data_IF_717674988274
#
_entry.id   IF_717674988274
#
_cell.length_a   1.000
_cell.length_b   1.000
_cell.length_c   1.000
_cell.angle_alpha   90.00
_cell.angle_beta   90.00
_cell.angle_gamma   90.00
#
_symmetry.space_group_name_H-M   'P 1'
#
loop_
_entity.id
_entity.type
_entity.pdbx_description
1 polymer ?
#
# COMPACT_ATOMS: atom_id res chain seq x y z
N UNK A 1 7.55 5.31 2.96
CA UNK A 1 7.51 3.84 3.03
C UNK A 1 6.83 3.12 4.32
N UNK A 2 7.45 3.71 5.38
CA UNK A 2 6.94 3.08 6.37
C UNK A 2 5.38 3.29 6.47
N UNK A 3 4.61 4.43 6.60
CA UNK A 3 3.38 4.80 6.75
C UNK A 3 2.64 4.37 5.86
N UNK A 4 3.28 4.18 4.87
CA UNK A 4 2.28 3.14 3.83
C UNK A 4 2.19 1.61 4.16
N UNK A 5 3.02 1.38 4.63
CA UNK A 5 3.29 -0.24 5.04
C UNK A 5 2.09 -0.43 6.14
N UNK A 6 2.30 0.85 7.17
CA UNK A 6 1.47 0.97 8.47
C UNK A 6 -0.29 0.53 7.93
N UNK A 7 -0.19 1.53 6.92
CA UNK A 7 -1.61 1.64 6.35
C UNK A 7 -2.34 0.14 5.81
N UNK A 8 -1.24 -0.55 4.85
CA UNK A 8 -1.78 -1.57 4.32
C UNK A 8 -2.01 -2.71 5.19
N UNK A 9 -1.09 -2.26 6.22
CA UNK A 9 -1.25 -3.58 7.27
C UNK A 9 -2.01 -3.97 8.01
N UNK A 10 -3.19 -2.48 8.42
CA UNK A 10 -3.86 -1.66 9.25
C UNK A 10 -5.76 -2.26 8.49
N UNK A 11 -5.27 -1.92 6.92
CA UNK A 11 -6.52 -2.43 6.55
C UNK A 11 -6.59 -3.69 5.66
N UNK A 12 -5.31 -4.61 5.83
CA UNK A 12 -5.51 -5.79 5.36
C UNK A 12 -5.87 -6.40 6.95
N UNK A 13 -5.72 -5.81 8.19
CA UNK A 13 -6.22 -6.86 8.94
C UNK A 13 -7.89 -6.63 9.42
N UNK A 14 -8.20 -5.25 8.91
CA UNK A 14 -9.48 -5.43 9.23
C UNK A 14 -10.19 -5.75 7.76
N UNK A 15 -10.13 -6.44 6.78
CA UNK A 15 -10.26 -7.40 5.91
C UNK A 15 -10.23 -8.66 6.00
N UNK A 16 -9.48 -8.91 7.06
CA UNK A 16 -9.26 -10.33 7.27
C UNK A 16 -10.41 -10.77 8.51
N UNK A 17 -11.34 -10.03 8.99
CA UNK A 17 -12.93 -10.05 9.38
C UNK A 17 -13.47 -10.83 8.46
N UNK A 18 -14.17 -12.07 8.45
CA UNK A 18 -15.05 -12.25 7.55
C UNK A 18 -16.62 -12.22 7.37
N UNK A 19 -16.58 -11.56 8.90
CA UNK A 19 -18.19 -10.56 8.60
C UNK A 19 -18.15 -9.54 8.13
N UNK A 20 -17.11 -9.33 8.04
CA UNK A 20 -17.21 -7.63 7.39
C UNK A 20 -17.77 -7.39 6.03
N UNK A 21 -17.42 -8.68 4.98
CA UNK A 21 -18.41 -8.81 3.80
C UNK A 21 -19.91 -8.29 3.65
N UNK A 22 -20.24 -9.47 4.89
CA UNK A 22 -21.72 -9.58 5.15
C UNK A 22 -22.26 -8.42 5.96
N UNK A 23 -21.33 -7.41 6.64
CA UNK A 23 -22.22 -7.23 7.53
C UNK A 23 -22.15 -5.31 6.90
N UNK A 24 -20.95 -5.00 6.08
CA UNK A 24 -20.81 -3.54 5.46
C UNK A 24 -20.04 -3.81 4.25
N UNK A 25 -20.30 -4.47 2.84
CA UNK A 25 -20.21 -4.57 1.76
C UNK A 25 -19.32 -3.24 0.80
N UNK A 26 -19.23 -2.39 1.67
CA UNK A 26 -19.03 -0.91 1.10
C UNK A 26 -17.78 -0.67 1.41
N UNK A 27 -17.80 -0.62 2.77
CA UNK A 27 -16.38 -0.60 3.48
C UNK A 27 -15.44 -1.70 3.25
N UNK A 28 -15.85 -3.04 3.27
CA UNK A 28 -14.74 -3.99 2.44
C UNK A 28 -14.07 -3.66 1.31
N UNK A 29 -15.28 -3.61 0.41
CA UNK A 29 -14.88 -2.73 -1.06
C UNK A 29 -13.60 -1.20 -1.13
N UNK A 30 -14.19 -0.64 -0.39
CA UNK A 30 -13.47 0.34 0.26
C UNK A 30 -12.03 0.16 0.83
N UNK A 31 -11.43 -0.79 1.84
CA UNK A 31 -10.34 -1.42 2.22
C UNK A 31 -9.76 -2.20 1.44
N UNK A 32 -10.58 -2.55 0.46
CA UNK A 32 -9.61 -3.85 -0.99
C UNK A 32 -8.83 -2.23 -1.89
N UNK A 33 -9.66 -1.34 -2.14
CA UNK A 33 -9.24 -0.36 -3.28
C UNK A 33 -8.31 0.36 -2.28
N UNK A 34 -8.77 0.84 -1.59
CA UNK A 34 -7.23 1.55 -0.52
C UNK A 34 -6.07 0.51 0.16
N UNK A 35 -6.43 -0.45 0.18
CA UNK A 35 -4.51 -1.50 -0.23
C UNK A 35 -4.09 -1.53 -1.23
N UNK A 36 -4.76 -2.08 -2.33
CA UNK A 36 -4.37 -1.73 -4.06
C UNK A 36 -3.80 -0.51 -4.12
N UNK A 37 -4.43 0.47 -4.06
CA UNK A 37 -3.52 1.55 -4.16
C UNK A 37 -2.71 2.21 -3.38
N UNK A 38 -2.66 1.77 -1.86
CA UNK A 38 -1.41 2.20 -1.34
C UNK A 38 -0.07 1.12 -1.76
N UNK A 39 -0.34 -0.12 -2.47
CA UNK A 39 0.75 -0.89 -2.74
C UNK A 39 1.37 -0.51 -4.06
N UNK A 40 0.49 -0.28 -4.70
CA UNK A 40 0.94 0.35 -6.36
C UNK A 40 1.86 1.63 -5.81
N UNK A 41 1.79 2.47 -4.87
CA UNK A 41 2.16 3.59 -4.77
C UNK A 41 3.10 3.80 -3.93
N UNK A 42 3.29 2.74 -2.62
CA UNK A 42 5.32 1.93 -2.34
C UNK A 42 6.05 1.43 -3.63
N UNK A 43 5.33 0.73 -4.02
CA UNK A 43 6.28 -0.02 -5.02
C UNK A 43 6.68 1.07 -6.46
N UNK A 44 6.02 2.09 -6.39
CA UNK A 44 6.13 3.54 -7.23
C UNK A 44 7.23 4.32 -6.53
N UNK A 45 7.51 4.07 -5.40
CA UNK A 45 8.12 5.07 -4.36
C UNK A 45 9.82 4.32 -3.94
N UNK A 46 9.28 2.81 -4.35
CA UNK A 46 10.61 2.17 -4.33
C UNK A 46 11.34 2.13 -5.53
N UNK A 47 10.54 2.38 -7.12
CA UNK A 47 11.29 2.45 -8.32
C UNK A 47 12.10 3.62 -8.16
N UNK A 48 11.33 4.98 -7.45
CA UNK A 48 11.97 6.45 -7.64
C UNK A 48 13.21 6.54 -6.87
N UNK A 49 13.16 5.67 -5.76
CA UNK A 49 14.24 5.84 -4.82
C UNK A 49 15.57 4.95 -5.13
N UNK A 50 15.43 3.86 -6.13
CA UNK A 50 16.08 3.59 -7.47
C UNK A 50 16.30 4.08 -8.37
N UNK A 51 16.11 4.82 -9.04
CA UNK A 51 16.63 5.83 -10.14
C UNK A 51 17.63 6.61 -9.09
N UNK A 52 17.07 7.32 -8.27
CA UNK A 52 17.64 8.54 -7.40
C UNK A 52 18.98 7.91 -6.81
N UNK A 53 19.26 6.80 -6.52
CA UNK A 53 20.54 6.05 -5.71
C UNK A 53 21.07 5.43 -6.97
N UNK A 54 20.47 4.96 -8.49
CA UNK A 54 21.75 5.02 -9.55
C UNK A 54 22.01 6.71 -9.81
N UNK A 55 21.22 7.55 -9.97
CA UNK A 55 21.66 8.91 -10.39
C UNK A 55 22.94 9.27 -9.34
N UNK A 56 22.90 9.20 -8.43
CA UNK A 56 23.75 9.81 -7.42
C UNK A 56 25.18 8.93 -7.46
N UNK A 57 25.03 7.46 -7.93
CA UNK A 57 25.98 6.56 -8.14
C UNK A 57 27.02 6.66 -9.51
N UNK A 58 25.88 7.58 -10.48
CA UNK A 58 26.73 7.69 -11.81
C UNK A 58 26.91 8.79 -11.46
N UNK A 59 27.31 9.52 -10.85
CA UNK A 59 27.68 11.62 -10.90
C UNK A 59 28.68 11.35 -9.91
N UNK A 60 28.83 10.41 -9.33
CA UNK A 60 30.04 10.45 -7.77
C UNK A 60 31.14 9.55 -8.56
#
# INVERSE_FOLDING_TARGET
IEELEAAIARDEEALHDPALYTRDPQKFAALTEAVAKSRAEKDAAEERWLELAEMVESNG
#
